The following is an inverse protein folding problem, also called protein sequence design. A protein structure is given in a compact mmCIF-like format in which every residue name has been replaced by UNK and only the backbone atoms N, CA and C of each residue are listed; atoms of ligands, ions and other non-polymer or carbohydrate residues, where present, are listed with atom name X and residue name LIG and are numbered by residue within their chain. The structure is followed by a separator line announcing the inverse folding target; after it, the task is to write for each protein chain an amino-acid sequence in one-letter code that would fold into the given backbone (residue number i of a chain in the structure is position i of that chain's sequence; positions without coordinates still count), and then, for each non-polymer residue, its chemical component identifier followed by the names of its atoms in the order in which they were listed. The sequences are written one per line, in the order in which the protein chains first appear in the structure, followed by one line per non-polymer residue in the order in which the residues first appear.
data_IF_979972519709
#
_entry.id   IF_979972519709
#
_cell.length_a   1.000
_cell.length_b   1.000
_cell.length_c   1.000
_cell.angle_alpha   90.00
_cell.angle_beta   90.00
_cell.angle_gamma   90.00
#
_symmetry.space_group_name_H-M   'P 1'
#
loop_
_entity.id
_entity.type
_entity.pdbx_description
1 polymer ?
#
# COMPACT_ATOMS: atom_id res chain seq x y z
N UNK A 1 17.30 38.07 19.56
CA UNK A 1 17.93 37.52 17.72
C UNK A 1 17.39 36.62 18.13
N UNK A 2 15.90 35.66 17.83
CA UNK A 2 15.38 34.33 17.97
C UNK A 2 16.52 33.50 17.19
N UNK A 3 17.17 32.83 18.14
CA UNK A 3 17.95 32.09 18.12
C UNK A 3 17.04 30.37 17.04
N UNK A 4 17.24 29.88 15.91
CA UNK A 4 16.33 29.07 15.17
C UNK A 4 16.32 27.98 16.21
N UNK A 5 15.36 27.30 16.40
CA UNK A 5 15.63 25.65 16.91
C UNK A 5 16.01 24.84 15.86
N UNK A 6 16.81 24.03 16.66
CA UNK A 6 17.61 22.54 15.57
C UNK A 6 16.64 21.98 14.76
N UNK A 7 16.35 21.53 14.23
CA UNK A 7 15.39 20.47 13.39
C UNK A 7 15.14 19.30 14.55
N UNK A 8 14.17 18.72 13.73
CA UNK A 8 13.33 17.34 14.78
C UNK A 8 14.76 16.67 14.36
N UNK A 9 14.98 16.10 12.91
CA UNK A 9 16.17 15.68 12.19
C UNK A 9 17.44 15.73 13.68
N UNK A 10 17.86 16.88 13.21
CA UNK A 10 19.21 17.01 14.26
C UNK A 10 19.00 16.67 15.93
N UNK A 11 17.55 16.81 16.47
CA UNK A 11 17.09 16.53 17.88
C UNK A 11 17.25 15.05 17.79
N UNK A 12 16.36 14.15 17.01
CA UNK A 12 16.23 12.74 17.04
C UNK A 12 18.07 12.15 17.15
N UNK A 13 19.08 12.95 16.06
CA UNK A 13 20.34 12.30 15.87
C UNK A 13 20.78 12.48 17.07
N UNK A 14 20.39 13.46 18.11
CA UNK A 14 21.45 13.77 19.36
C UNK A 14 20.36 13.38 20.16
N UNK A 15 19.22 12.25 20.44
CA UNK A 15 18.84 11.54 21.03
C UNK A 15 19.44 10.15 20.99
N UNK A 16 19.17 9.91 20.00
CA UNK A 16 19.94 8.30 19.74
C UNK A 16 21.61 7.99 19.30
N UNK A 17 22.10 9.00 19.27
CA UNK A 17 23.69 8.73 19.46
C UNK A 17 24.57 9.26 20.76
N UNK A 18 25.54 8.38 21.11
CA UNK A 18 26.37 9.18 22.17
C UNK A 18 26.82 10.14 21.74
N UNK A 19 27.28 11.18 22.78
CA UNK A 19 27.45 12.74 23.05
C UNK A 19 28.65 12.93 22.14
N UNK A 20 29.26 12.27 21.28
CA UNK A 20 30.68 12.75 20.86
C UNK A 20 30.94 13.24 19.34
N UNK A 21 29.91 13.14 18.17
CA UNK A 21 29.68 14.28 17.46
C UNK A 21 30.03 15.85 17.44
N UNK A 22 30.55 16.28 16.78
CA UNK A 22 30.93 17.46 17.32
C UNK A 22 30.07 18.83 16.53
N UNK A 23 28.86 18.06 16.00
CA UNK A 23 27.65 19.16 16.34
C UNK A 23 26.83 18.84 17.32
N UNK A 24 27.25 17.66 18.17
CA UNK A 24 26.89 17.89 19.19
C UNK A 24 27.42 18.90 20.20
N UNK A 25 28.22 19.79 20.26
CA UNK A 25 28.25 20.90 21.39
C UNK A 25 27.04 21.84 21.48
N UNK A 26 27.01 22.06 20.22
CA UNK A 26 25.87 23.38 19.77
C UNK A 26 24.76 22.96 20.10
N UNK A 27 24.52 21.68 19.52
CA UNK A 27 22.92 21.35 20.10
C UNK A 27 22.75 21.31 21.62
N UNK A 28 23.34 20.29 21.84
CA UNK A 28 23.65 20.23 23.97
C UNK A 28 23.48 21.41 24.82
N UNK A 29 24.13 22.52 23.84
CA UNK A 29 23.77 23.79 24.38
C UNK A 29 22.54 24.91 24.43
N UNK A 30 22.21 24.17 22.97
CA UNK A 30 20.67 24.67 22.75
C UNK A 30 19.59 24.06 23.75
N UNK A 31 19.71 22.67 23.67
CA UNK A 31 18.72 21.85 24.26
C UNK A 31 18.85 21.75 25.50
N UNK A 32 20.18 22.35 26.27
CA UNK A 32 20.35 22.81 27.78
C UNK A 32 19.65 24.16 27.91
N UNK A 33 19.82 24.99 27.03
CA UNK A 33 19.11 26.21 27.08
C UNK A 33 17.60 26.70 26.77
N UNK A 34 16.95 25.59 26.26
CA UNK A 34 15.61 25.44 25.35
C UNK A 34 14.67 24.28 26.00
N UNK A 35 13.78 24.88 27.21
CA UNK A 35 12.94 24.10 27.92
C UNK A 35 11.72 22.70 26.52
N UNK A 36 11.65 23.53 25.27
CA UNK A 36 10.51 22.79 24.18
C UNK A 36 11.66 21.77 23.53
N UNK A 37 13.10 22.10 23.54
CA UNK A 37 14.14 21.54 22.80
C UNK A 37 14.42 19.96 23.76
N UNK A 38 14.51 20.43 25.04
CA UNK A 38 14.82 19.44 26.09
C UNK A 38 13.79 18.23 26.16
N UNK A 39 12.38 18.63 26.38
CA UNK A 39 11.00 18.06 26.34
C UNK A 39 11.07 17.01 24.97
N UNK A 40 11.48 17.92 23.82
CA UNK A 40 10.87 16.90 22.41
C UNK A 40 12.49 15.57 22.36
N UNK A 41 13.63 16.11 23.21
CA UNK A 41 14.46 15.17 22.97
C UNK A 41 14.37 13.88 24.27
N UNK A 42 13.92 14.31 25.50
CA UNK A 42 13.73 13.64 26.37
C UNK A 42 12.35 12.70 25.80
N UNK A 43 11.22 12.93 25.31
CA UNK A 43 10.33 12.25 24.70
C UNK A 43 10.43 10.95 23.15
N UNK A 44 12.07 11.69 22.49
CA UNK A 44 12.37 10.61 21.78
C UNK A 44 13.78 9.60 22.42
N UNK A 45 13.57 9.88 23.45
CA UNK A 45 14.66 9.00 24.02
C UNK A 45 13.62 7.52 24.74
N UNK A 46 12.49 8.30 25.39
CA UNK A 46 11.39 7.47 26.19
C UNK A 46 10.82 6.60 24.67
N UNK A 47 10.67 7.04 23.72
CA UNK A 47 10.30 6.39 22.20
C UNK A 47 11.18 5.30 21.96
N UNK A 48 12.49 5.64 21.78
CA UNK A 48 13.72 4.71 21.51
C UNK A 48 14.04 3.18 22.64
N UNK A 49 13.39 3.92 23.82
CA UNK A 49 13.81 2.63 24.86
C UNK A 49 12.47 1.71 24.93
N UNK A 50 11.30 2.77 24.53
CA UNK A 50 10.02 1.70 24.19
C UNK A 50 10.23 0.61 22.69
N UNK A 51 10.81 1.23 21.80
CA UNK A 51 10.93 0.40 20.32
C UNK A 51 11.86 -0.25 20.79
N UNK A 52 12.91 -0.24 21.46
CA UNK A 52 14.07 -1.52 21.85
C UNK A 52 13.77 -2.28 22.62
N UNK A 53 12.65 -2.05 23.59
CA UNK A 53 11.97 -3.28 24.70
C UNK A 53 10.88 -3.93 23.92
N UNK A 54 10.32 -3.24 22.99
CA UNK A 54 9.29 -3.60 22.38
C UNK A 54 10.09 -5.28 20.93
N UNK A 55 11.22 -4.39 20.81
CA UNK A 55 12.23 -5.18 19.69
C UNK A 55 13.15 -6.40 20.52
N UNK A 56 13.86 -6.51 21.49
CA UNK A 56 14.14 -7.56 22.47
C UNK A 56 12.79 -8.51 22.88
N UNK A 57 11.56 -8.35 23.35
CA UNK A 57 10.68 -8.76 23.51
C UNK A 57 10.11 -9.85 22.33
N UNK A 58 10.06 -9.16 21.47
CA UNK A 58 9.66 -10.09 20.16
C UNK A 58 11.14 -10.92 19.26
N UNK A 59 12.14 -10.56 19.60
CA UNK A 59 13.03 -11.30 19.11
C UNK A 59 13.08 -12.97 20.33
N UNK A 60 12.98 -12.33 21.53
CA UNK A 60 12.83 -13.67 22.31
C UNK A 60 11.77 -14.83 22.25
N UNK A 61 10.32 -13.86 21.62
CA UNK A 61 9.20 -15.12 21.55
C UNK A 61 9.28 -15.32 20.10
N UNK A 62 9.61 -15.05 18.98
CA UNK A 62 9.91 -15.27 17.80
C UNK A 62 10.93 -16.84 17.71
N UNK A 63 12.21 -16.79 18.37
CA UNK A 63 12.89 -17.81 18.29
C UNK A 63 12.46 -18.80 18.91
N UNK A 64 11.76 -18.77 20.03
CA UNK A 64 11.11 -20.45 20.23
C UNK A 64 9.82 -21.09 20.08
N UNK A 65 9.23 -20.57 18.48
CA UNK A 65 7.94 -21.14 17.93
C UNK A 65 8.57 -21.42 16.69
N UNK A 66 9.49 -20.92 16.22
CA UNK A 66 9.70 -20.87 14.48
C UNK A 66 8.96 -19.97 13.98
N UNK A 67 8.60 -19.27 14.57
CA UNK A 67 7.84 -17.48 13.99
C UNK A 67 8.53 -16.90 12.63
N UNK A 68 8.44 -16.35 11.74
CA UNK A 68 8.99 -15.63 10.48
C UNK A 68 9.13 -14.42 11.66
N UNK A 69 10.33 -13.85 11.52
CA UNK A 69 10.84 -12.53 12.15
C UNK A 69 9.70 -11.40 11.51
N UNK A 70 9.62 -10.51 12.40
CA UNK A 70 8.64 -9.24 12.18
C UNK A 70 8.47 -8.70 10.81
N UNK A 71 9.79 -8.63 10.26
CA UNK A 71 9.98 -7.78 9.00
C UNK A 71 9.57 -8.98 7.64
N UNK A 72 9.66 -10.30 7.97
CA UNK A 72 8.61 -10.64 7.23
C UNK A 72 7.57 -10.35 6.79
N UNK A 73 6.73 -10.79 8.25
CA UNK A 73 5.32 -10.20 8.09
C UNK A 73 4.75 -9.19 7.79
N UNK A 74 5.65 -8.26 7.83
CA UNK A 74 5.63 -6.78 7.10
C UNK A 74 5.58 -7.31 5.67
N UNK A 75 6.55 -7.12 5.17
CA UNK A 75 6.94 -7.59 3.84
C UNK A 75 6.03 -8.68 3.35
N UNK A 76 5.07 -9.45 3.48
CA UNK A 76 4.07 -10.67 3.29
C UNK A 76 2.38 -9.14 3.33
N UNK A 77 2.35 -8.31 4.37
CA UNK A 77 1.03 -7.64 4.47
C UNK A 77 1.32 -7.15 3.46
N UNK A 78 2.66 -5.85 2.55
CA UNK A 78 2.87 -5.32 2.12
C UNK A 78 2.81 -5.53 0.37
N UNK A 79 3.01 -7.20 0.71
CA UNK A 79 3.09 -8.13 -1.09
C UNK A 79 4.51 -8.08 -1.84
N UNK A 80 5.00 -7.40 -0.92
CA UNK A 80 6.81 -7.47 -1.08
C UNK A 80 7.73 -8.62 -0.94
N UNK A 81 7.05 -9.74 -0.53
CA UNK A 81 7.70 -11.38 0.22
C UNK A 81 7.80 -11.90 -1.99
N UNK A 82 8.41 -12.23 -1.77
CA UNK A 82 8.90 -12.87 -2.98
C UNK A 82 8.22 -14.55 -3.05
N UNK A 83 7.81 -14.86 -4.26
CA UNK A 83 6.26 -16.02 -4.35
C UNK A 83 6.78 -17.41 -3.59
N UNK A 84 7.94 -17.41 -3.44
CA UNK A 84 8.49 -18.90 -2.34
C UNK A 84 8.18 -18.94 -1.14
N UNK A 85 8.94 -17.56 -0.74
CA UNK A 85 8.80 -17.12 0.73
C UNK A 85 7.03 -16.76 1.13
N UNK A 86 6.32 -16.29 0.18
CA UNK A 86 5.13 -16.10 0.17
C UNK A 86 4.10 -17.22 0.23
N UNK A 87 4.30 -18.66 -0.01
CA UNK A 87 4.13 -19.99 0.39
C UNK A 87 4.60 -20.50 1.59
N UNK A 88 5.32 -20.25 1.96
CA UNK A 88 6.03 -20.70 3.26
C UNK A 88 5.59 -19.99 4.67
N UNK A 89 5.23 -18.42 4.42
CA UNK A 89 4.94 -17.52 5.39
C UNK A 89 3.44 -17.73 5.58
N UNK A 90 2.13 -18.01 4.26
CA UNK A 90 1.07 -18.68 4.49
C UNK A 90 0.79 -19.70 4.86
N UNK A 91 1.76 -20.89 4.72
CA UNK A 91 1.74 -22.26 5.65
C UNK A 91 1.73 -21.97 6.79
N UNK A 92 2.97 -21.47 7.75
CA UNK A 92 3.05 -20.65 8.78
C UNK A 92 1.97 -20.10 9.30
N UNK A 93 1.15 -19.10 8.68
CA UNK A 93 0.22 -18.45 9.38
C UNK A 93 -0.91 -19.28 9.34
N UNK A 94 -1.25 -20.54 8.57
CA UNK A 94 -2.22 -21.23 8.68
C UNK A 94 -2.03 -22.12 10.07
N UNK A 95 -0.74 -22.30 10.01
CA UNK A 95 -0.85 -23.38 11.66
C UNK A 95 -0.31 -22.59 13.12
N UNK A 96 -0.13 -21.31 12.87
CA UNK A 96 0.47 -20.38 13.57
C UNK A 96 -0.27 -19.27 13.86
N UNK A 97 -1.20 -19.36 15.03
CA UNK A 97 -1.81 -19.04 15.81
C UNK A 97 -1.67 -17.19 15.72
N UNK A 98 -0.25 -17.21 16.84
CA UNK A 98 0.22 -16.28 17.13
C UNK A 98 0.70 -15.47 16.30
N UNK A 99 1.31 -15.44 14.87
CA UNK A 99 1.93 -14.67 13.84
C UNK A 99 0.40 -14.17 13.15
N UNK A 100 -0.99 -14.95 12.85
CA UNK A 100 -2.06 -14.52 12.56
C UNK A 100 -2.85 -13.44 13.26
N UNK A 101 -2.57 -13.68 14.57
CA UNK A 101 -3.45 -12.43 15.81
C UNK A 101 -2.66 -11.30 15.16
N UNK A 102 -1.10 -11.21 15.71
CA UNK A 102 -0.15 -10.27 15.36
C UNK A 102 -0.64 -9.49 13.81
N UNK A 103 -0.38 -10.36 13.01
CA UNK A 103 -0.86 -9.27 11.26
C UNK A 103 -2.42 -8.79 11.42
N UNK A 104 -3.42 -9.26 12.01
CA UNK A 104 -4.23 -8.46 12.52
C UNK A 104 -4.37 -7.27 13.09
N UNK A 105 -3.23 -7.28 13.96
CA UNK A 105 -3.52 -5.74 14.73
C UNK A 105 -2.33 -5.42 13.98
N UNK A 106 -1.55 -5.61 13.31
CA UNK A 106 -1.17 -4.77 12.37
C UNK A 106 -1.68 -4.10 11.28
N UNK A 107 -2.71 -4.98 10.68
CA UNK A 107 -3.75 -4.38 9.94
C UNK A 107 -4.46 -3.33 10.44
N UNK A 108 -4.68 -3.87 12.12
CA UNK A 108 -5.95 -2.32 12.36
C UNK A 108 -5.38 -1.67 12.97
N UNK A 109 -4.12 -1.33 13.07
CA UNK A 109 -2.80 0.09 13.35
C UNK A 109 -3.11 0.74 12.00
N UNK A 110 -2.70 -0.01 11.36
CA UNK A 110 -2.80 0.84 9.99
C UNK A 110 -3.63 1.08 9.20
N UNK A 111 -4.94 0.76 9.72
CA UNK A 111 -6.16 1.32 9.11
C UNK A 111 -6.86 2.41 9.97
N UNK A 112 -6.18 2.43 11.14
CA UNK A 112 -6.22 3.24 12.11
C UNK A 112 -5.48 4.70 11.74
N UNK A 113 -4.41 4.97 10.79
CA UNK A 113 -3.69 5.60 10.75
C UNK A 113 -4.02 6.44 9.23
N UNK A 114 -4.72 5.43 8.80
CA UNK A 114 -5.85 6.08 7.51
C UNK A 114 -6.98 7.21 7.18
N UNK A 115 -7.14 6.93 8.76
CA UNK A 115 -8.69 7.74 9.43
C UNK A 115 -8.58 8.84 10.22
N UNK A 116 -7.06 8.98 10.72
CA UNK A 116 -6.47 9.72 11.81
C UNK A 116 -5.70 11.09 11.21
N UNK A 117 -5.38 10.44 10.33
CA UNK A 117 -4.79 11.35 8.63
C UNK A 117 -6.11 12.50 8.67
N UNK A 118 -5.94 13.25 9.28
CA UNK A 118 -6.80 14.90 8.89
C UNK A 118 -6.14 15.19 7.00
N UNK A 119 -6.92 15.11 6.75
CA UNK A 119 -6.51 15.83 5.56
C UNK A 119 -6.45 16.97 5.01
N UNK A 120 -4.88 17.57 5.70
CA UNK A 120 -3.89 18.44 5.13
C UNK A 120 -3.65 18.58 4.34
N UNK A 121 -4.97 20.24 3.85
CA UNK A 121 -4.27 20.61 2.75
C UNK A 121 -4.18 20.28 1.61
N UNK A 122 -4.48 19.04 0.75
CA UNK A 122 -4.45 18.59 -0.73
C UNK A 122 -5.75 18.49 -1.41
N UNK A 123 -6.83 18.44 -0.67
CA UNK A 123 -8.04 18.00 -1.22
C UNK A 123 -8.97 19.13 -1.40
N UNK A 124 -8.47 20.25 -1.68
CA UNK A 124 -9.75 21.55 -1.90
C UNK A 124 -10.03 21.48 -3.23
N UNK A 125 -9.55 20.78 -4.27
CA UNK A 125 -9.57 20.74 -6.00
C UNK A 125 -10.10 19.39 -6.46
N UNK A 126 -9.98 18.53 -5.45
CA UNK A 126 -10.94 17.13 -5.57
C UNK A 126 -12.24 17.24 -5.58
N UNK A 127 -13.14 18.37 -6.50
CA UNK A 127 -14.65 18.63 -6.57
C UNK A 127 -15.31 17.42 -5.72
N UNK A 128 -16.16 17.67 -4.81
CA UNK A 128 -16.70 16.50 -3.95
C UNK A 128 -18.04 16.49 -5.31
N UNK A 129 -18.63 15.40 -5.56
CA UNK A 129 -19.03 15.26 -6.81
C UNK A 129 -20.51 16.09 -6.62
N UNK A 130 -20.94 17.38 -7.18
CA UNK A 130 -21.84 17.89 -6.95
C UNK A 130 -23.49 17.31 -6.73
N UNK A 131 -23.99 17.66 -6.04
CA UNK A 131 -25.61 17.35 -5.58
C UNK A 131 -25.94 15.82 -7.05
N UNK A 132 -25.89 17.22 -8.13
CA UNK A 132 -26.44 16.39 -9.23
C UNK A 132 -26.28 15.49 -10.00
N UNK A 133 -24.99 15.15 -9.58
CA UNK A 133 -23.79 13.98 -9.99
C UNK A 133 -24.41 12.98 -9.41
N UNK A 134 -24.12 13.23 -8.02
CA UNK A 134 -24.64 12.21 -6.62
C UNK A 134 -25.99 11.46 -6.95
N UNK A 135 -26.75 12.22 -7.57
CA UNK A 135 -28.59 11.81 -7.60
C UNK A 135 -28.50 11.36 -9.34
N UNK A 136 -27.97 11.52 -10.06
CA UNK A 136 -27.36 11.11 -11.82
C UNK A 136 -26.41 9.91 -11.42
N UNK A 137 -25.91 9.52 -10.72
CA UNK A 137 -25.41 8.35 -10.29
C UNK A 137 -26.11 7.06 -9.86
N UNK A 138 -26.43 7.62 -8.71
CA UNK A 138 -27.98 6.98 -7.63
C UNK A 138 -29.01 6.73 -8.67
N UNK A 139 -29.17 7.43 -9.59
CA UNK A 139 -30.67 6.95 -10.24
C UNK A 139 -30.43 6.00 -11.48
N UNK A 140 -29.03 6.46 -12.24
CA UNK A 140 -28.52 4.87 -13.06
C UNK A 140 -28.14 3.97 -12.48
N UNK A 141 -28.12 3.78 -11.50
CA UNK A 141 -27.51 2.24 -10.46
C UNK A 141 -29.04 2.21 -10.14
N UNK A 142 -30.13 2.83 -9.80
CA UNK A 142 -30.87 2.28 -9.40
C UNK A 142 -32.19 1.42 -10.56
N UNK A 143 -31.85 2.07 -11.89
CA UNK A 143 -32.18 1.75 -12.95
C UNK A 143 -31.80 0.70 -13.49
N UNK A 144 -30.69 0.38 -13.49
CA UNK A 144 -29.47 -1.06 -13.70
C UNK A 144 -30.59 -1.87 -12.83
N UNK A 145 -30.18 -1.83 -11.56
CA UNK A 145 -31.04 -2.41 -10.67
C UNK A 145 -32.42 -3.31 -10.93
N UNK A 146 -33.25 -1.82 -11.78
CA UNK A 146 -34.41 -2.43 -11.91
C UNK A 146 -34.66 -3.34 -13.05
N UNK A 147 -33.64 -3.06 -14.06
CA UNK A 147 -33.60 -3.88 -15.42
C UNK A 147 -33.28 -5.17 -14.81
N UNK A 148 -32.23 -5.63 -13.88
CA UNK A 148 -32.13 -6.79 -13.50
C UNK A 148 -33.06 -7.85 -12.47
N UNK A 149 -34.24 -7.37 -12.63
CA UNK A 149 -35.10 -7.90 -11.64
C UNK A 149 -35.78 -9.38 -12.48
N UNK A 150 -36.37 -10.23 -11.54
CA UNK A 150 -36.10 -11.96 -12.36
C UNK A 150 -37.86 -11.83 -11.98
N UNK A 151 -38.63 -12.30 -13.25
CA UNK A 151 -39.84 -12.38 -12.75
C UNK A 151 -40.24 -14.34 -12.43
N UNK A 152 -40.99 -14.30 -11.66
CA UNK A 152 -41.12 -15.90 -11.66
C UNK A 152 -41.70 -16.54 -12.76
N UNK A 153 -41.60 -17.81 -13.08
CA UNK A 153 -41.87 -18.18 -13.61
C UNK A 153 -43.26 -19.04 -13.39
N UNK A 154 -43.81 -18.91 -12.34
CA UNK A 154 -44.86 -19.72 -11.79
C UNK A 154 -45.83 -18.85 -11.73
N UNK A 155 -45.55 -17.43 -10.64
CA UNK A 155 -46.53 -17.21 -10.43
C UNK A 155 -46.72 -15.21 -10.93
N UNK A 156 -45.55 -15.12 -11.83
CA UNK A 156 -45.60 -13.87 -12.10
C UNK A 156 -44.77 -12.90 -11.49
N UNK A 157 -44.56 -13.09 -10.03
CA UNK A 157 -43.91 -11.75 -9.11
C UNK A 157 -42.52 -11.29 -9.58
N UNK A 158 -42.39 -10.68 -9.12
CA UNK A 158 -41.25 -9.86 -9.46
C UNK A 158 -39.88 -10.13 -8.37
N UNK A 159 -38.80 -10.39 -8.07
CA UNK A 159 -38.10 -10.96 -7.19
C UNK A 159 -36.87 -10.31 -7.66
N UNK A 160 -35.81 -9.83 -6.34
CA UNK A 160 -34.80 -8.90 -6.64
C UNK A 160 -33.60 -9.71 -6.73
N UNK A 161 -32.95 -8.57 -7.72
CA UNK A 161 -31.60 -9.74 -8.71
C UNK A 161 -30.53 -10.68 -7.56
N UNK A 162 -31.14 -11.88 -7.45
CA UNK A 162 -30.36 -12.84 -6.93
C UNK A 162 -30.72 -13.64 -5.94
N UNK A 163 -32.01 -13.61 -6.11
CA UNK A 163 -33.14 -14.18 -4.88
C UNK A 163 -33.02 -15.33 -5.81
N UNK A 164 -32.74 -16.48 -4.94
CA UNK A 164 -33.55 -17.89 -4.92
C UNK A 164 -34.15 -18.69 -5.44
N UNK A 165 -35.53 -17.90 -4.49
CA UNK A 165 -36.88 -18.51 -3.98
C UNK A 165 -37.73 -17.59 -4.50
N UNK A 166 -38.86 -17.46 -5.10
CA UNK A 166 -39.55 -16.73 -4.90
C UNK A 166 -40.67 -15.77 -3.72
N UNK A 167 -40.40 -14.58 -3.51
CA UNK A 167 -41.16 -14.00 -2.27
C UNK A 167 -43.02 -14.25 -2.33
N UNK A 168 -43.55 -14.12 -3.41
CA UNK A 168 -45.07 -14.53 -3.89
C UNK A 168 -45.36 -16.07 -3.50
N UNK A 169 -44.63 -17.07 -4.15
CA UNK A 169 -44.97 -18.18 -4.37
C UNK A 169 -44.24 -19.41 -3.39
N UNK A 170 -43.29 -19.19 -3.01
CA UNK A 170 -41.62 -19.91 -2.76
C UNK A 170 -41.09 -20.54 -3.66
N UNK A 171 -42.10 -20.69 -4.94
CA UNK A 171 -40.97 -21.34 -6.35
C UNK A 171 -39.51 -21.22 -6.30
N UNK A 172 -38.60 -21.79 -6.44
CA UNK A 172 -37.04 -22.12 -7.04
C UNK A 172 -36.99 -21.27 -7.98
N UNK A 173 -36.16 -20.03 -8.21
CA UNK A 173 -36.16 -19.23 -9.21
C UNK A 173 -34.94 -19.79 -9.84
N UNK A 174 -35.34 -19.92 -11.65
CA UNK A 174 -33.78 -20.37 -12.21
C UNK A 174 -32.70 -19.44 -12.22
N UNK A 175 -31.69 -19.54 -11.48
CA UNK A 175 -30.50 -18.20 -11.92
C UNK A 175 -30.56 -17.63 -13.69
N UNK A 176 -30.51 -16.92 -13.88
CA UNK A 176 -30.55 -16.66 -15.33
C UNK A 176 -29.13 -17.29 -15.49
N UNK A 177 -28.57 -18.42 -16.42
CA UNK A 177 -27.73 -18.97 -16.99
C UNK A 177 -26.52 -17.93 -17.47
N UNK A 178 -26.04 -17.47 -16.71
CA UNK A 178 -25.06 -16.76 -18.06
C UNK A 178 -24.42 -17.75 -18.68
N UNK A 179 -25.10 -17.20 -20.28
CA UNK A 179 -23.94 -18.26 -21.14
C UNK A 179 -22.70 -17.72 -21.69
N UNK A 180 -21.59 -17.88 -21.30
CA UNK A 180 -20.46 -18.10 -21.64
C UNK A 180 -20.31 -18.05 -22.87
N UNK A 181 -19.96 -17.09 -24.14
CA UNK A 181 -19.18 -17.38 -25.36
C UNK A 181 -17.67 -18.31 -25.46
N UNK A 182 -17.60 -19.20 -25.78
CA UNK A 182 -16.06 -20.11 -26.00
C UNK A 182 -15.29 -18.84 -26.75
N UNK A 183 -13.65 -18.81 -25.96
CA UNK A 183 -13.28 -17.73 -26.97
C UNK A 183 -12.54 -18.36 -28.27
N UNK A 184 -12.39 -19.85 -28.32
CA UNK A 184 -12.05 -20.78 -29.18
C UNK A 184 -12.64 -20.94 -30.55
N UNK A 185 -14.38 -21.46 -29.83
CA UNK A 185 -14.90 -22.04 -31.08
C UNK A 185 -16.22 -21.09 -31.17
N UNK A 186 -16.73 -20.08 -30.11
CA UNK A 186 -17.68 -19.48 -30.18
C UNK A 186 -19.07 -19.95 -29.75
N UNK A 187 -18.86 -21.33 -29.33
CA UNK A 187 -20.27 -21.69 -28.58
C UNK A 187 -20.22 -21.19 -27.38
N UNK A 188 -21.97 -21.30 -27.17
CA UNK A 188 -22.37 -20.92 -25.74
C UNK A 188 -21.90 -22.21 -25.28
N UNK A 189 -21.43 -21.75 -23.71
CA UNK A 189 -20.96 -22.96 -22.50
C UNK A 189 -21.61 -22.02 -21.63
N UNK A 190 -22.76 -22.88 -20.51
CA UNK A 190 -22.92 -22.84 -18.90
C UNK A 190 -21.87 -22.24 -18.17
N UNK A 191 -21.80 -20.99 -16.78
CA UNK A 191 -20.91 -20.56 -16.67
C UNK A 191 -20.66 -21.79 -15.81
N UNK A 192 -20.70 -22.97 -15.41
CA UNK A 192 -20.53 -23.91 -14.80
C UNK A 192 -19.44 -24.88 -15.00
N UNK A 193 -19.33 -24.53 -16.25
CA UNK A 193 -18.23 -25.55 -16.98
C UNK A 193 -16.97 -25.01 -17.37
N UNK A 194 -15.70 -26.21 -17.00
CA UNK A 194 -14.07 -25.52 -16.60
C UNK A 194 -13.82 -25.76 -18.22
N UNK A 195 -14.36 -26.12 -19.00
CA UNK A 195 -14.23 -26.76 -20.15
C UNK A 195 -14.78 -26.50 -21.60
N UNK A 196 -14.84 -26.01 -22.86
CA UNK A 196 -15.66 -26.38 -23.74
C UNK A 196 -15.98 -27.90 -24.09
N UNK A 197 -17.33 -27.68 -24.47
CA UNK A 197 -18.01 -29.13 -24.71
C UNK A 197 -17.94 -29.67 -26.63
N UNK A 198 -17.49 -28.13 -26.59
CA UNK A 198 -17.30 -28.45 -28.50
C UNK A 198 -15.77 -28.47 -28.71
N UNK A 199 -15.14 -27.64 -28.08
CA UNK A 199 -13.31 -28.03 -28.76
C UNK A 199 -13.02 -28.09 -27.65
N UNK A 200 -12.99 -28.34 -26.48
CA UNK A 200 -12.19 -29.03 -25.30
C UNK A 200 -11.12 -27.80 -24.75
N UNK A 201 -11.32 -26.56 -25.52
CA UNK A 201 -10.48 -25.58 -24.79
C UNK A 201 -11.01 -25.13 -23.49
N UNK A 202 -10.03 -24.81 -22.30
CA UNK A 202 -10.52 -24.71 -20.95
C UNK A 202 -10.72 -23.26 -20.77
N UNK A 203 -11.76 -23.37 -20.10
CA UNK A 203 -12.80 -21.73 -19.82
C UNK A 203 -11.86 -21.46 -18.09
N UNK A 204 -10.91 -20.55 -18.10
CA UNK A 204 -10.11 -20.48 -16.98
C UNK A 204 -11.33 -19.46 -16.24
N UNK A 205 -11.76 -20.18 -15.29
CA UNK A 205 -12.79 -18.95 -14.07
C UNK A 205 -12.43 -17.79 -13.72
N UNK A 206 -12.75 -16.74 -13.93
CA UNK A 206 -12.55 -14.80 -13.83
C UNK A 206 -11.90 -15.45 -12.31
N UNK A 207 -11.20 -15.93 -11.81
CA UNK A 207 -10.29 -15.80 -10.15
C UNK A 207 -8.87 -15.98 -10.70
N UNK A 208 -8.40 -16.07 -11.63
CA UNK A 208 -7.18 -15.67 -11.72
C UNK A 208 -6.61 -14.36 -12.64
N UNK A 209 -7.20 -13.92 -13.49
CA UNK A 209 -7.01 -12.79 -14.61
C UNK A 209 -7.20 -11.11 -13.97
N UNK A 210 -7.93 -10.77 -12.83
CA UNK A 210 -7.70 -9.87 -12.31
C UNK A 210 -6.20 -9.61 -11.63
N UNK A 211 -5.83 -11.03 -11.10
CA UNK A 211 -4.76 -10.79 -10.33
C UNK A 211 -3.52 -10.66 -11.31
N UNK A 212 -3.50 -10.80 -12.39
CA UNK A 212 -2.22 -10.60 -13.84
C UNK A 212 -2.53 -9.17 -13.80
N UNK A 213 -3.81 -9.08 -14.26
CA UNK A 213 -3.77 -7.44 -14.75
C UNK A 213 -3.28 -6.33 -13.23
N UNK A 214 -4.17 -6.72 -12.35
CA UNK A 214 -3.82 -5.99 -10.98
C UNK A 214 -1.98 -6.40 -10.56
N UNK A 215 -1.73 -7.35 -10.98
CA UNK A 215 0.03 -7.26 -10.74
C UNK A 215 0.77 -6.49 -11.83
N UNK A 216 0.70 -6.16 -13.07
CA UNK A 216 1.46 -5.91 -14.06
C UNK A 216 0.27 -3.78 -13.63
N UNK A 217 -1.02 -3.65 -13.57
CA UNK A 217 -0.89 -2.40 -13.34
C UNK A 217 -0.58 -1.51 -12.02
N UNK A 218 -0.02 -2.18 -10.68
CA UNK A 218 0.51 -1.94 -10.01
C UNK A 218 2.14 -1.78 -10.23
N UNK A 219 3.02 -2.76 -11.37
CA UNK A 219 4.30 -2.41 -11.96
C UNK A 219 4.17 -1.13 -12.42
N UNK A 220 3.36 -0.77 -13.32
CA UNK A 220 3.20 0.03 -14.02
C UNK A 220 2.76 1.61 -13.21
N UNK A 221 2.03 1.69 -12.13
CA UNK A 221 1.98 2.61 -11.47
C UNK A 221 2.64 3.04 -10.89
N UNK A 222 3.64 2.25 -10.58
CA UNK A 222 4.97 2.20 -9.71
C UNK A 222 5.79 2.93 -10.21
N UNK A 223 6.01 2.34 -11.94
CA UNK A 223 7.02 3.07 -12.52
C UNK A 223 6.55 4.64 -13.10
N UNK A 224 5.29 4.79 -13.40
CA UNK A 224 4.64 5.83 -13.54
C UNK A 224 5.25 6.90 -12.07
N UNK A 225 4.43 7.04 -10.86
CA UNK A 225 4.77 7.36 -9.74
C UNK A 225 6.24 8.00 -9.68
N UNK A 226 7.12 6.86 -10.06
CA UNK A 226 8.73 7.22 -9.74
C UNK A 226 8.89 7.94 -10.40
N UNK A 227 8.84 8.50 -11.85
CA UNK A 227 8.83 9.11 -13.34
C UNK A 227 8.05 10.70 -13.32
N UNK A 228 6.64 10.59 -12.74
CA UNK A 228 5.40 11.55 -12.53
C UNK A 228 6.56 12.99 -12.74
N UNK A 229 7.39 13.42 -11.66
CA UNK A 229 8.22 14.56 -12.29
C UNK A 229 8.87 14.69 -13.43
N UNK A 230 9.72 13.87 -14.44
CA UNK A 230 10.26 13.58 -15.23
C UNK A 230 9.13 13.57 -16.57
N UNK A 231 8.42 13.44 -16.03
CA UNK A 231 7.48 13.11 -17.51
C UNK A 231 6.50 14.50 -17.22
N UNK A 232 6.10 15.36 -16.24
CA UNK A 232 5.68 16.81 -16.52
C UNK A 232 6.94 17.72 -16.91
N UNK A 233 7.85 17.73 -16.41
CA UNK A 233 8.98 18.52 -17.39
C UNK A 233 9.38 18.27 -18.87
N UNK A 234 9.42 17.00 -19.13
CA UNK A 234 9.34 16.43 -20.46
C UNK A 234 8.10 17.46 -21.39
N UNK A 235 6.74 17.04 -20.80
CA UNK A 235 5.39 17.76 -21.11
C UNK A 235 5.48 19.07 -21.57
N UNK A 236 5.69 20.18 -19.87
CA UNK A 236 6.06 21.03 -19.89
C UNK A 236 7.40 21.71 -20.82
N UNK A 237 8.11 21.07 -21.20
CA UNK A 237 8.86 21.47 -22.76
C UNK A 237 8.15 21.10 -23.75
N UNK A 238 7.58 20.01 -24.11
CA UNK A 238 6.92 19.47 -25.40
C UNK A 238 5.90 20.56 -25.41
N UNK A 239 5.28 21.49 -24.58
CA UNK A 239 3.64 22.32 -24.54
C UNK A 239 4.31 23.59 -24.99
N UNK A 240 6.08 23.98 -24.16
CA UNK A 240 6.27 25.18 -24.95
C UNK A 240 6.33 25.71 -26.43
N UNK A 241 6.32 24.40 -27.11
CA UNK A 241 6.62 24.85 -28.53
C UNK A 241 5.17 25.05 -29.50
N UNK A 242 3.90 24.59 -28.09
CA UNK A 242 2.43 24.62 -28.96
C UNK A 242 2.33 26.24 -28.65
N UNK A 243 2.54 26.93 -27.33
CA UNK A 243 2.16 27.99 -26.62
C UNK A 243 2.97 29.02 -26.73
N UNK A 244 3.36 30.17 -28.01
CA UNK A 244 4.88 30.92 -28.08
C UNK A 244 4.59 31.74 -27.09
N UNK A 245 3.48 32.35 -26.44
CA UNK A 245 3.25 33.86 -25.46
C UNK A 245 3.14 33.02 -24.00
N UNK A 246 3.84 31.87 -24.06
CA UNK A 246 4.02 31.28 -22.60
C UNK A 246 5.34 30.48 -22.71
N UNK A 247 6.37 30.55 -23.62
CA UNK A 247 6.89 29.66 -24.30
C UNK A 247 8.36 29.82 -22.78
N UNK A 248 8.49 30.77 -22.26
CA UNK A 248 9.79 31.33 -21.20
C UNK A 248 9.13 30.53 -19.86
N UNK A 249 7.87 30.32 -19.67
CA UNK A 249 7.25 29.68 -18.62
C UNK A 249 7.05 28.66 -18.38
N UNK A 250 7.08 28.38 -19.46
CA UNK A 250 7.21 26.52 -19.82
C UNK A 250 8.28 26.00 -19.59
N UNK A 251 9.56 27.15 -20.57
CA UNK A 251 10.64 26.22 -19.74
C UNK A 251 10.95 26.31 -18.14
N UNK A 252 11.04 27.25 -17.69
CA UNK A 252 11.23 27.50 -16.10
C UNK A 252 10.37 26.58 -15.54
N UNK A 253 9.12 25.59 -15.81
CA UNK A 253 8.25 24.63 -15.20
C UNK A 253 9.18 23.52 -15.55
N UNK A 254 9.41 23.10 -16.74
CA UNK A 254 10.35 22.30 -17.08
C UNK A 254 11.61 22.09 -16.31
N UNK A 255 12.42 23.45 -15.94
CA UNK A 255 13.77 23.26 -15.40
C UNK A 255 13.24 22.92 -13.69
N UNK A 256 12.10 23.24 -13.35
CA UNK A 256 11.94 23.14 -11.75
C UNK A 256 11.29 21.61 -11.43
N UNK A 257 10.58 21.42 -12.70
CA UNK A 257 10.18 19.60 -12.19
C UNK A 257 11.37 18.58 -12.30
N UNK A 258 12.35 18.96 -13.85
CA UNK A 258 13.50 18.26 -13.70
C UNK A 258 14.27 18.42 -12.59
N UNK A 259 14.88 19.38 -11.96
CA UNK A 259 15.32 19.56 -10.73
C UNK A 259 15.20 18.66 -9.44
N UNK A 260 13.56 18.85 -8.94
CA UNK A 260 12.87 18.20 -8.34
C UNK A 260 13.15 16.49 -8.32
N UNK A 261 12.84 16.09 -9.88
CA UNK A 261 13.03 14.89 -10.02
C UNK A 261 14.95 14.37 -10.01
N UNK A 262 15.40 15.49 -10.34
CA UNK A 262 17.08 14.66 -9.75
C UNK A 262 17.45 14.79 -8.40
N UNK A 263 16.46 15.55 -7.72
CA UNK A 263 17.06 15.68 -6.24
C UNK A 263 16.23 14.37 -5.35
N UNK A 264 15.37 13.95 -6.12
CA UNK A 264 14.26 12.92 -5.79
C UNK A 264 15.00 11.49 -5.85
N UNK A 265 16.01 11.34 -6.89
CA UNK A 265 16.86 10.50 -7.57
C UNK A 265 17.84 10.06 -6.58
N UNK A 266 18.39 11.34 -6.47
CA UNK A 266 19.84 11.58 -5.22
C UNK A 266 19.37 11.03 -3.59
N UNK A 267 18.00 11.33 -3.48
CA UNK A 267 16.99 11.12 -1.90
C UNK A 267 17.27 9.49 -2.11
N UNK A 268 16.74 8.97 -3.05
CA UNK A 268 16.29 7.41 -3.32
C UNK A 268 17.52 6.97 -3.54
N UNK A 269 18.79 7.31 -3.90
CA UNK A 269 20.42 6.60 -3.51
C UNK A 269 20.88 5.87 -2.36
N UNK A 270 20.45 7.53 -1.35
CA UNK A 270 20.91 7.82 -0.51
C UNK A 270 19.94 6.88 0.66
N UNK A 271 18.72 6.67 0.58
CA UNK A 271 18.05 6.18 1.15
C UNK A 271 18.25 4.21 0.88
N UNK A 272 18.63 3.72 -0.43
CA UNK A 272 19.06 2.98 -0.52
C UNK A 272 20.11 2.29 0.29
N UNK A 273 21.34 2.83 0.08
CA UNK A 273 22.70 2.60 0.89
C UNK A 273 22.52 2.85 1.95
N UNK A 274 21.81 3.68 2.69
CA UNK A 274 21.45 3.26 4.00
C UNK A 274 20.94 2.00 4.50
N UNK A 275 19.91 1.55 3.89
CA UNK A 275 19.09 0.49 3.98
C UNK A 275 19.64 -0.48 3.56
N UNK A 276 20.76 -0.81 2.66
CA UNK A 276 22.03 -1.76 2.52
C UNK A 276 23.14 -1.54 3.86
N UNK A 277 23.14 -0.75 4.29
CA UNK A 277 24.24 -0.63 5.25
C UNK A 277 23.82 -1.70 7.03
N UNK A 278 22.52 -0.73 6.73
CA UNK A 278 21.86 -1.43 8.07
C UNK A 278 21.79 -3.19 8.02
N UNK A 279 20.76 -3.69 6.89
CA UNK A 279 21.15 -5.04 6.59
C UNK A 279 22.35 -5.52 6.47
N UNK A 280 23.57 -5.19 6.02
CA UNK A 280 25.12 -5.66 6.25
C UNK A 280 25.39 -5.55 7.75
N UNK A 281 25.13 -4.45 8.32
CA UNK A 281 25.31 -4.71 10.22
C UNK A 281 24.55 -5.60 10.69
N UNK A 282 23.17 -5.80 10.39
CA UNK A 282 22.35 -6.96 11.18
C UNK A 282 22.84 -8.39 10.77
N UNK A 283 23.32 -8.77 9.86
CA UNK A 283 24.05 -9.93 9.45
C UNK A 283 25.38 -10.00 9.90
N UNK A 284 26.28 -9.46 10.44
CA UNK A 284 27.46 -9.29 10.70
C UNK A 284 27.16 -9.30 12.74
N UNK A 285 26.20 -8.73 13.10
CA UNK A 285 26.13 -9.26 14.84
C UNK A 285 25.18 -10.47 14.60
N UNK A 286 24.46 -11.32 13.75
CA UNK A 286 23.77 -12.36 13.65
C UNK A 286 24.76 -13.57 13.87
N UNK A 287 26.24 -12.80 12.81
CA UNK A 287 27.45 -14.50 12.49
C UNK A 287 28.05 -14.16 14.12
N UNK A 288 28.31 -12.92 14.46
CA UNK A 288 29.04 -12.70 16.18
C UNK A 288 28.36 -13.35 17.04
N UNK A 289 26.83 -13.83 17.08
CA UNK A 289 26.33 -14.04 18.33
C UNK A 289 26.42 -15.87 17.85
N UNK A 290 26.82 -16.29 16.78
CA UNK A 290 26.92 -17.83 16.33
C UNK A 290 27.95 -18.43 16.58
N UNK A 291 29.03 -17.66 16.74
CA UNK A 291 29.88 -17.72 17.29
C UNK A 291 30.32 -17.79 18.60
N UNK A 292 30.42 -17.04 19.17
CA UNK A 292 29.92 -16.74 20.76
C UNK A 292 29.31 -17.53 21.54
N UNK A 293 28.32 -18.38 21.10
CA UNK A 293 27.31 -19.05 21.37
C UNK A 293 28.24 -20.77 21.43
N UNK A 294 29.00 -21.17 20.59
CA UNK A 294 29.56 -22.78 20.97
C UNK A 294 30.56 -23.07 21.78
N UNK A 295 31.13 -22.20 22.83
CA UNK A 295 32.40 -21.91 24.06
C UNK A 295 31.73 -22.68 25.25
#
# INVERSE_FOLDING_TARGET
MLKRHPSLKDLSEYAGSHADAPSASSIDKHVRSCRRCAQNVELLRRLDVLARSALIESDEQTGAHGCPPPLVLADYLEGLLPAQQRVTTEEHLSSCRLCRDALIQIQEMTMIEYDSAEPDEIADDLLEPDEATRRRTLNLIKTKLREQRVRCGICGEENEPGSLVCSGCGAQLKRPSHTLLCISCRQQIPAASNYCPNCGSAIAPPKKIFGLIRARSTAVTGLIRTHVWAVLGLAAIGISFFAHRYFIQFIALGLIFGAKWVLDQVQLRIYADILKRLRSEGKTEEQKKRISGSG
#
